data_IF_659071926907
#
_entry.id   IF_659071926907
#
_cell.length_a   1.000
_cell.length_b   1.000
_cell.length_c   1.000
_cell.angle_alpha   90.00
_cell.angle_beta   90.00
_cell.angle_gamma   90.00
#
_symmetry.space_group_name_H-M   'P 1'
#
loop_
_entity.id
_entity.type
_entity.pdbx_description
1 polymer ?
#
# COMPACT_ATOMS: atom_id res chain seq x y z
N UNK A 1 32.67 -2.95 1.48
CA UNK A 1 31.39 -3.05 0.78
C UNK A 1 31.36 -1.44 1.17
N UNK A 2 31.43 -0.65 0.37
CA UNK A 2 31.31 1.01 0.81
C UNK A 2 29.78 1.25 0.36
N UNK A 3 29.31 1.71 1.58
CA UNK A 3 28.14 2.48 1.73
C UNK A 3 27.66 3.27 0.20
N UNK A 4 28.51 3.68 -0.51
CA UNK A 4 27.92 4.57 -1.57
C UNK A 4 27.17 4.13 -2.52
N UNK A 5 26.91 2.87 -2.83
CA UNK A 5 25.64 2.41 -3.51
C UNK A 5 24.38 2.56 -3.05
N UNK A 6 24.23 2.18 -1.41
CA UNK A 6 22.85 2.84 -1.26
C UNK A 6 22.36 3.52 -1.22
N UNK A 7 23.07 4.57 -1.39
CA UNK A 7 22.83 6.18 -1.44
C UNK A 7 23.14 7.04 -2.57
N UNK A 8 24.21 6.63 -3.56
CA UNK A 8 24.04 6.71 -5.16
C UNK A 8 22.32 6.93 -5.44
N UNK A 9 22.54 7.94 -6.51
CA UNK A 9 20.87 7.91 -7.45
C UNK A 9 20.80 6.77 -8.14
N UNK A 10 19.53 6.22 -8.56
CA UNK A 10 19.24 5.33 -9.51
C UNK A 10 18.33 5.42 -10.28
N UNK A 11 18.50 5.13 -11.70
CA UNK A 11 17.59 5.60 -12.80
C UNK A 11 16.48 4.35 -12.89
N UNK A 12 15.18 4.31 -12.19
CA UNK A 12 14.28 3.11 -12.64
C UNK A 12 13.45 4.09 -13.89
N UNK A 13 13.28 3.70 -14.81
CA UNK A 13 12.47 4.08 -15.83
C UNK A 13 12.84 5.57 -16.44
N UNK A 14 11.44 5.98 -16.42
CA UNK A 14 11.44 7.90 -16.33
C UNK A 14 12.04 8.48 -14.91
N UNK A 15 11.83 7.75 -13.75
CA UNK A 15 11.85 8.34 -12.76
C UNK A 15 13.60 8.56 -12.49
N UNK A 16 14.23 9.37 -11.40
CA UNK A 16 15.45 9.33 -10.83
C UNK A 16 15.35 9.39 -9.30
N UNK A 17 15.59 8.45 -8.69
CA UNK A 17 15.29 8.39 -7.57
C UNK A 17 16.64 8.78 -6.59
N UNK A 18 16.33 9.78 -5.41
CA UNK A 18 17.50 10.23 -4.80
C UNK A 18 18.47 9.08 -4.07
N UNK A 19 18.63 7.83 -4.05
CA UNK A 19 19.40 7.00 -3.67
C UNK A 19 18.27 5.33 -3.96
N UNK A 20 18.90 4.34 -3.36
CA UNK A 20 18.39 2.82 -3.36
C UNK A 20 17.07 2.30 -2.19
N UNK A 21 16.98 3.34 -1.31
CA UNK A 21 16.26 3.15 -0.25
C UNK A 21 14.74 3.18 -0.41
N UNK A 22 14.23 1.98 -0.11
CA UNK A 22 12.50 2.17 -0.43
C UNK A 22 12.04 1.67 0.84
N UNK A 23 10.85 2.02 1.56
CA UNK A 23 10.20 1.46 2.43
C UNK A 23 9.12 0.89 1.90
N UNK A 24 9.02 -0.89 2.76
CA UNK A 24 8.47 -1.98 1.92
C UNK A 24 7.53 -2.04 2.21
N UNK A 25 6.11 -2.26 1.58
CA UNK A 25 4.30 -2.62 1.60
C UNK A 25 4.26 -3.14 3.02
N UNK A 26 3.33 -2.69 3.95
CA UNK A 26 3.06 -2.99 4.83
C UNK A 26 1.87 -3.30 5.62
N UNK A 27 0.85 -4.24 5.33
CA UNK A 27 -0.42 -4.35 5.67
C UNK A 27 -0.73 -3.86 7.21
N UNK A 28 -0.82 -2.48 8.18
CA UNK A 28 -1.28 -2.52 9.27
C UNK A 28 -2.35 -3.12 9.57
N UNK A 29 -3.55 -3.39 9.20
CA UNK A 29 -4.43 -3.66 9.89
C UNK A 29 -5.74 -3.22 10.38
N UNK A 30 -5.23 -1.59 10.33
CA UNK A 30 -5.31 -0.47 11.66
C UNK A 30 -7.00 0.32 10.14
N UNK A 31 -7.40 0.28 9.20
CA UNK A 31 -8.64 1.20 8.94
C UNK A 31 -9.49 1.47 9.25
N UNK A 32 -9.79 2.51 9.76
CA UNK A 32 -11.51 2.75 10.56
C UNK A 32 -12.02 1.71 9.21
N UNK A 33 -13.46 1.68 9.80
CA UNK A 33 -14.49 0.81 9.88
C UNK A 33 -15.34 1.08 7.87
N UNK A 34 -14.83 2.16 7.59
CA UNK A 34 -14.69 2.48 6.17
C UNK A 34 -13.87 1.92 4.99
N UNK A 35 -13.06 1.61 5.64
CA UNK A 35 -11.86 1.43 5.47
C UNK A 35 -10.47 2.18 5.02
N UNK A 36 -10.79 3.58 5.34
CA UNK A 36 -10.46 5.08 5.10
C UNK A 36 -9.33 4.29 6.00
N UNK A 37 -7.77 4.79 5.60
CA UNK A 37 -6.29 4.86 6.51
C UNK A 37 -6.75 5.71 7.58
N UNK A 38 -6.24 5.25 8.66
CA UNK A 38 -5.77 6.04 9.66
C UNK A 38 -4.64 7.29 9.38
N UNK A 39 -4.70 8.16 10.15
CA UNK A 39 -4.06 9.36 9.84
C UNK A 39 -2.71 9.22 10.01
N UNK A 40 -2.50 7.86 11.28
CA UNK A 40 -1.28 7.92 12.12
C UNK A 40 -0.12 7.38 11.31
N UNK A 41 -1.00 6.55 10.57
CA UNK A 41 -0.64 4.91 9.24
C UNK A 41 0.44 6.43 8.04
N UNK A 42 -0.90 6.87 7.90
CA UNK A 42 -0.47 7.93 6.92
C UNK A 42 0.69 8.61 6.90
N UNK A 43 0.74 9.77 8.38
CA UNK A 43 1.98 10.30 8.77
C UNK A 43 3.03 9.78 9.10
N UNK A 44 3.21 7.98 9.05
CA UNK A 44 4.21 7.22 9.07
C UNK A 44 4.71 7.23 7.77
N UNK A 45 3.81 6.93 6.21
CA UNK A 45 4.56 6.92 5.31
C UNK A 45 5.09 8.43 4.72
N UNK A 46 4.29 9.18 5.46
CA UNK A 46 4.82 10.84 5.07
C UNK A 46 6.43 10.88 5.40
N UNK A 47 6.68 10.91 6.75
CA UNK A 47 7.66 10.51 7.65
C UNK A 47 8.90 10.04 7.00
N UNK A 48 8.73 8.41 6.34
CA UNK A 48 9.74 7.62 5.86
C UNK A 48 10.61 8.79 4.58
N UNK A 49 9.50 9.42 3.81
CA UNK A 49 9.87 10.00 2.28
C UNK A 49 10.30 11.30 3.22
N UNK A 50 10.23 12.23 4.10
CA UNK A 50 10.77 13.47 4.79
C UNK A 50 12.25 12.68 5.27
N UNK A 51 12.31 11.67 5.74
CA UNK A 51 13.77 10.68 6.39
C UNK A 51 14.56 10.72 5.11
N UNK A 52 14.44 10.51 4.06
CA UNK A 52 15.20 10.35 2.90
C UNK A 52 14.92 8.95 2.13
N UNK A 53 14.34 8.17 2.58
CA UNK A 53 13.36 7.10 1.29
C UNK A 53 13.06 7.85 -0.18
N UNK A 54 13.42 6.77 -1.07
CA UNK A 54 13.57 7.25 -2.11
C UNK A 54 12.47 6.87 -3.05
N UNK A 55 11.65 5.98 -2.34
CA UNK A 55 10.60 5.05 -2.60
C UNK A 55 9.68 4.66 -1.23
N UNK A 56 8.42 5.06 -1.40
CA UNK A 56 7.49 5.14 -0.52
C UNK A 56 6.22 3.84 -0.86
N UNK A 57 6.26 2.96 -0.57
CA UNK A 57 4.99 1.87 -0.91
C UNK A 57 3.76 1.91 0.09
N UNK A 58 2.76 2.17 -0.07
CA UNK A 58 1.40 1.78 0.70
C UNK A 58 1.67 0.49 1.35
N UNK A 59 0.77 0.47 2.07
CA UNK A 59 -0.12 -1.22 2.48
C UNK A 59 -0.79 -1.86 1.43
N UNK A 60 -1.23 -2.93 1.80
CA UNK A 60 -1.93 -3.69 0.61
C UNK A 60 -3.51 -3.06 0.85
N UNK A 61 -3.68 -2.23 -0.57
CA UNK A 61 -4.61 -1.79 -0.79
C UNK A 61 -5.87 -1.87 -1.55
N UNK A 62 -7.09 -2.27 -1.21
CA UNK A 62 -7.92 -3.43 -2.01
C UNK A 62 -9.05 -2.37 -2.77
N UNK A 63 -8.89 -2.99 -4.19
CA UNK A 63 -9.51 -2.21 -4.96
C UNK A 63 -10.87 -3.62 -5.85
N UNK A 64 -11.14 -4.17 -5.08
CA UNK A 64 -12.74 -4.59 -5.13
C UNK A 64 -13.53 -4.85 -3.82
N UNK A 65 -14.78 -4.04 -3.67
CA UNK A 65 -15.60 -4.26 -2.62
C UNK A 65 -15.76 -6.02 -1.79
N UNK A 66 -16.18 -6.70 -2.88
CA UNK A 66 -16.66 -7.84 -2.80
C UNK A 66 -16.21 -9.01 -2.29
N UNK A 67 -14.37 -8.85 -2.74
CA UNK A 67 -14.01 -10.03 -2.55
C UNK A 67 -12.66 -10.17 -2.15
N UNK A 68 -11.76 -9.11 -2.33
CA UNK A 68 -10.33 -8.35 -2.74
C UNK A 68 -10.02 -8.68 -1.14
N UNK A 69 -10.66 -8.41 -0.30
CA UNK A 69 -10.16 -8.48 1.38
C UNK A 69 -9.61 -9.40 1.81
N UNK A 70 -8.01 -9.96 2.28
CA UNK A 70 -7.63 -10.65 3.07
C UNK A 70 -6.93 -10.45 4.44
N UNK A 71 -7.47 -9.42 4.86
CA UNK A 71 -7.26 -9.14 6.75
C UNK A 71 -8.50 -7.71 6.81
N UNK A 72 -9.06 -7.68 8.37
CA UNK A 72 -9.56 -7.18 8.62
C UNK A 72 -8.92 -5.80 8.97
N UNK A 73 -9.75 -4.88 8.81
CA UNK A 73 -8.87 -3.76 8.98
C UNK A 73 -8.18 -2.80 7.92
N UNK A 74 -8.33 -3.78 6.72
CA UNK A 74 -7.43 -3.39 5.38
C UNK A 74 -7.72 -1.94 4.85
N UNK A 75 -6.96 -1.30 4.27
CA UNK A 75 -7.30 0.13 2.96
C UNK A 75 -7.90 -0.49 2.20
N UNK A 76 -9.02 0.88 1.55
CA UNK A 76 -9.17 0.28 0.40
C UNK A 76 -9.55 1.92 -0.47
N UNK A 77 -9.49 1.76 -1.75
CA UNK A 77 -9.21 2.95 -2.86
C UNK A 77 -10.75 2.95 -3.50
N UNK A 78 -11.73 2.48 -2.83
CA UNK A 78 -13.14 2.56 -3.75
C UNK A 78 -14.08 3.21 -3.69
N UNK A 79 -14.09 4.05 -2.71
CA UNK A 79 -14.82 5.46 -2.65
C UNK A 79 -14.27 6.44 -2.92
N UNK A 80 -14.78 7.80 -3.09
CA UNK A 80 -14.25 9.30 -3.36
C UNK A 80 -13.55 9.69 -2.14
N UNK A 81 -14.12 9.28 -0.51
CA UNK A 81 -13.79 9.61 0.68
C UNK A 81 -12.23 8.94 1.18
N UNK A 82 -12.27 7.57 0.48
CA UNK A 82 -11.37 6.97 0.36
C UNK A 82 -10.04 7.17 -0.29
N UNK A 83 -9.80 7.65 -1.72
CA UNK A 83 -9.15 8.17 -2.40
C UNK A 83 -8.91 9.46 -2.03
N UNK A 84 -9.74 10.55 -1.56
CA UNK A 84 -9.34 11.97 -0.79
C UNK A 84 -8.19 11.80 0.71
N UNK A 85 -8.55 10.58 1.02
CA UNK A 85 -7.45 10.55 2.43
C UNK A 85 -6.25 9.91 1.73
N UNK A 86 -6.17 9.49 0.34
CA UNK A 86 -5.04 9.36 -0.07
C UNK A 86 -4.06 10.72 -0.54
N UNK A 87 -4.90 10.85 -0.96
CA UNK A 87 -4.43 12.58 -2.01
C UNK A 87 -3.10 13.44 -1.48
N UNK A 88 -3.38 13.54 -0.23
CA UNK A 88 -2.78 14.94 0.68
C UNK A 88 -1.26 13.73 0.67
N UNK A 89 -0.90 12.70 1.33
CA UNK A 89 -0.32 11.84 1.25
C UNK A 89 0.68 11.94 0.37
N UNK A 90 0.04 11.49 -0.85
CA UNK A 90 0.95 10.89 -2.45
C UNK A 90 1.40 12.46 -2.36
N UNK A 91 0.98 13.66 -2.30
CA UNK A 91 1.37 15.06 -2.95
C UNK A 91 2.57 14.92 -1.60
N UNK A 92 2.53 15.11 0.00
CA UNK A 92 3.71 15.30 0.64
C UNK A 92 4.88 14.12 0.36
N UNK A 93 4.18 12.87 -0.16
CA UNK A 93 5.33 12.26 -0.43
C UNK A 93 6.27 12.35 -1.63
N UNK A 94 6.00 13.32 -2.44
CA UNK A 94 6.10 13.84 -3.76
C UNK A 94 7.03 15.24 -3.47
N UNK A 95 6.35 15.87 -2.79
CA UNK A 95 7.18 16.84 -2.28
C UNK A 95 8.02 16.77 -1.38
N UNK A 96 8.64 15.94 -1.00
CA UNK A 96 9.90 15.24 -0.28
C UNK A 96 10.84 15.03 -1.37
N UNK A 97 10.76 14.75 -2.45
CA UNK A 97 11.79 14.14 -3.84
C UNK A 97 11.65 12.18 -3.72
N UNK A 98 10.28 12.01 -2.74
CA UNK A 98 10.02 10.42 -3.18
C UNK A 98 9.00 9.73 -3.99
N UNK A 99 9.10 8.69 -4.74
CA UNK A 99 8.41 8.16 -5.60
C UNK A 99 7.17 7.42 -4.45
N UNK A 100 5.94 7.61 -4.41
CA UNK A 100 5.14 7.28 -3.71
C UNK A 100 4.53 6.14 -4.76
N UNK A 101 4.24 4.66 -4.29
CA UNK A 101 3.73 3.98 -4.90
C UNK A 101 2.63 3.01 -4.41
N UNK A 102 1.43 2.53 -4.89
CA UNK A 102 0.34 2.04 -4.27
C UNK A 102 0.29 0.45 -4.58
N UNK A 103 0.45 -0.19 -3.56
CA UNK A 103 0.57 -1.56 -3.72
C UNK A 103 -0.97 -1.90 -3.63
N UNK A 104 -1.43 -2.02 -5.19
CA UNK A 104 -2.45 -2.94 -5.20
C UNK A 104 -2.96 -4.82 -4.83
N UNK A 105 -4.07 -4.55 -4.21
CA UNK A 105 -4.15 -5.99 -3.61
C UNK A 105 -5.55 -6.79 -3.89
N UNK A 106 -5.47 -8.02 -3.99
CA UNK A 106 -6.63 -9.28 -4.02
C UNK A 106 -6.04 -10.33 -3.73
N UNK A 107 -6.66 -10.65 -2.33
CA UNK A 107 -6.11 -11.78 -1.70
C UNK A 107 -6.25 -13.45 -2.60
N UNK A 108 -6.78 -13.36 -3.67
CA UNK A 108 -7.53 -14.13 -3.94
C UNK A 108 -8.38 -15.22 -3.36
N UNK A 109 -7.88 -16.95 -3.46
CA UNK A 109 -8.52 -18.01 -2.85
C UNK A 109 -7.43 -18.22 -1.37
N UNK A 110 -7.04 -16.94 -0.82
CA UNK A 110 -6.52 -16.72 0.89
C UNK A 110 -7.02 -15.82 1.32
N UNK A 111 -8.00 -15.43 0.69
CA UNK A 111 -8.90 -14.76 1.36
C UNK A 111 -10.07 -15.21 2.51
N UNK A 112 -10.49 -14.48 3.28
CA UNK A 112 -11.25 -15.07 4.55
C UNK A 112 -13.07 -14.44 4.33
N UNK A 113 -14.01 -15.55 4.30
CA UNK A 113 -15.41 -15.56 3.43
C UNK A 113 -15.55 -13.93 4.53
N UNK A 114 -15.65 -14.08 5.79
CA UNK A 114 -15.97 -13.64 7.04
C UNK A 114 -15.21 -11.94 7.01
N UNK A 115 -14.28 -11.68 6.48
CA UNK A 115 -13.78 -10.18 6.04
C UNK A 115 -14.12 -9.48 4.67
N UNK A 116 -15.07 -10.47 3.84
CA UNK A 116 -15.37 -9.95 2.66
C UNK A 116 -16.94 -9.27 2.44
N UNK A 117 -17.21 -8.05 2.10
CA UNK A 117 -18.81 -8.29 2.65
C UNK A 117 -19.74 -8.94 1.86
N UNK A 118 -19.62 -9.43 0.66
CA UNK A 118 -20.18 -10.54 -0.26
C UNK A 118 -20.05 -11.81 0.75
N UNK A 119 -19.32 -12.16 1.85
CA UNK A 119 -18.98 -13.23 2.55
C UNK A 119 -18.83 -14.80 1.60
N UNK A 120 -17.64 -14.28 0.66
CA UNK A 120 -17.60 -15.08 -0.37
C UNK A 120 -15.73 -14.52 -0.97
N UNK A 121 -15.23 -15.68 -1.37
CA UNK A 121 -13.67 -15.76 -2.02
C UNK A 121 -13.86 -15.64 -3.29
N UNK A 122 -12.97 -15.37 -4.15
CA UNK A 122 -13.10 -15.42 -6.04
C UNK A 122 -11.17 -15.60 -6.34
N UNK A 123 -11.71 -16.52 -6.64
CA UNK A 123 -10.05 -17.23 -7.68
C UNK A 123 -10.11 -17.45 -8.87
N UNK A 124 -9.25 -17.67 -9.81
CA UNK A 124 -8.77 -17.80 -10.72
C UNK A 124 -9.54 -19.71 -11.32
N UNK A 125 -9.64 -20.32 -10.35
CA UNK A 125 -9.71 -21.65 -10.07
C UNK A 125 -10.26 -21.96 -8.78
N UNK A 126 -11.31 -23.22 -8.45
CA UNK A 126 -12.36 -23.30 -6.99
C UNK A 126 -11.12 -24.29 -6.84
N UNK A 127 -9.76 -24.06 -6.56
CA UNK A 127 -8.72 -24.79 -5.86
C UNK A 127 -8.41 -23.96 -4.51
N UNK A 128 -8.68 -24.99 -3.21
CA UNK A 128 -8.91 -24.41 -2.21
C UNK A 128 -7.29 -24.10 -1.64
N UNK A 129 -6.37 -23.39 -1.04
CA UNK A 129 -5.13 -23.26 -0.76
C UNK A 129 -4.88 -24.75 0.07
N UNK A 130 -3.55 -25.04 0.03
CA UNK A 130 -3.00 -26.15 0.87
C UNK A 130 -2.88 -25.84 1.90
N UNK A 131 -3.63 -26.94 2.95
CA UNK A 131 -3.45 -26.41 4.45
C UNK A 131 -1.73 -26.53 4.97
#
# INVERSE_FOLDING_TARGET
MSGDHLFSPFQLQQHILKNRIGVAPMTRMSSQQDSVPRQDVLDFLVRRAENGAAMVYTEAIVTDYESAQGYPGQARILTQRQIDAWRPVVAKIKAAGALAIMQIFHCGRMGWPEVNPAGRIIAPSAVAPAQ
#
